data_IF_503491055684
#
_entry.id   IF_503491055684
#
_cell.length_a   1.000
_cell.length_b   1.000
_cell.length_c   1.000
_cell.angle_alpha   90.00
_cell.angle_beta   90.00
_cell.angle_gamma   90.00
#
_symmetry.space_group_name_H-M   'P 1'
#
loop_
_entity.id
_entity.type
_entity.pdbx_description
1 polymer ?
#
# COMPACT_ATOMS: atom_id res chain seq x y z
N UNK A 1 -55.55 75.36 30.12
CA UNK A 1 -56.20 73.36 29.79
C UNK A 1 -55.65 73.04 28.51
N UNK A 2 -55.41 71.46 29.01
CA UNK A 2 -55.29 70.70 28.13
C UNK A 2 -53.59 70.18 27.02
N UNK A 3 -52.74 69.71 27.40
CA UNK A 3 -51.78 69.20 26.44
C UNK A 3 -53.33 67.80 26.25
N UNK A 4 -53.43 66.95 25.35
CA UNK A 4 -52.44 66.09 24.48
C UNK A 4 -52.40 65.57 22.97
N UNK A 5 -52.12 65.38 22.20
CA UNK A 5 -50.89 63.61 22.70
C UNK A 5 -50.25 63.57 20.81
N UNK A 6 -49.17 62.44 21.64
CA UNK A 6 -47.89 62.58 20.75
C UNK A 6 -48.21 61.31 19.49
N UNK A 7 -47.72 61.12 18.32
CA UNK A 7 -46.98 59.57 17.74
C UNK A 7 -45.76 59.73 16.71
N UNK A 8 -44.65 59.00 17.68
CA UNK A 8 -43.63 58.73 17.04
C UNK A 8 -43.00 58.47 15.77
N UNK A 9 -41.72 59.01 15.22
CA UNK A 9 -41.26 58.76 14.28
C UNK A 9 -40.37 57.24 14.69
N UNK A 10 -40.70 55.82 14.28
CA UNK A 10 -40.12 54.59 14.19
C UNK A 10 -38.31 54.75 14.55
N UNK A 11 -38.08 54.03 15.78
CA UNK A 11 -36.92 53.41 16.15
C UNK A 11 -36.60 52.12 14.71
N UNK A 12 -35.32 51.98 14.88
CA UNK A 12 -34.67 50.47 14.35
C UNK A 12 -33.97 51.05 13.07
N UNK A 13 -32.84 50.90 12.91
CA UNK A 13 -31.48 50.85 12.10
C UNK A 13 -30.24 50.97 12.97
N UNK A 14 -29.98 50.68 13.99
CA UNK A 14 -28.70 50.38 14.89
C UNK A 14 -27.96 49.51 13.80
N UNK A 15 -27.08 49.88 13.05
CA UNK A 15 -26.27 48.94 12.72
C UNK A 15 -24.76 49.41 12.78
N UNK A 16 -24.65 50.47 12.98
CA UNK A 16 -23.29 51.27 13.17
C UNK A 16 -22.73 51.90 14.46
N UNK A 17 -23.45 50.81 14.90
CA UNK A 17 -22.81 51.61 16.37
C UNK A 17 -22.24 49.82 17.25
N UNK A 18 -20.73 49.92 16.87
CA UNK A 18 -19.84 48.70 17.50
C UNK A 18 -18.70 48.69 16.67
N UNK A 19 -18.20 50.13 15.93
CA UNK A 19 -17.07 50.44 15.99
C UNK A 19 -16.40 51.28 16.99
N UNK A 20 -16.88 51.16 18.01
CA UNK A 20 -16.29 51.94 19.88
C UNK A 20 -14.90 52.07 18.98
N UNK A 21 -14.48 53.38 19.13
CA UNK A 21 -13.10 53.96 19.17
C UNK A 21 -12.58 53.24 20.23
N UNK A 22 -11.95 52.14 19.70
CA UNK A 22 -10.54 51.98 20.12
C UNK A 22 -9.49 52.73 21.08
N UNK A 23 -9.05 52.97 21.47
CA UNK A 23 -8.16 53.72 21.87
C UNK A 23 -6.94 53.77 20.69
N UNK A 24 -6.12 54.76 20.46
CA UNK A 24 -5.13 54.87 18.90
C UNK A 24 -4.03 54.05 19.45
N UNK A 25 -3.86 53.57 21.29
CA UNK A 25 -3.53 52.48 21.79
C UNK A 25 -3.37 51.11 21.96
N UNK A 26 -4.60 51.24 22.36
CA UNK A 26 -5.18 49.62 22.24
C UNK A 26 -4.72 49.45 20.57
N UNK A 27 -4.99 49.99 19.53
CA UNK A 27 -4.92 49.78 18.27
C UNK A 27 -3.63 49.39 18.06
N UNK A 28 -2.66 50.02 18.13
CA UNK A 28 -1.61 49.27 17.98
C UNK A 28 -0.78 48.57 19.01
N UNK A 29 -1.70 48.13 20.34
CA UNK A 29 -0.71 47.07 20.76
C UNK A 29 -1.77 45.61 20.22
N UNK A 30 -3.04 46.05 19.32
CA UNK A 30 -3.60 44.97 18.66
C UNK A 30 -2.44 44.75 17.36
N UNK A 31 -2.35 45.50 16.72
CA UNK A 31 -0.75 45.66 15.57
C UNK A 31 0.53 44.94 15.77
N UNK A 32 0.97 45.33 17.45
CA UNK A 32 2.26 44.78 17.99
C UNK A 32 1.35 42.95 18.18
N UNK A 33 0.73 42.91 18.52
CA UNK A 33 0.67 41.44 18.64
C UNK A 33 -0.03 40.73 17.32
N UNK A 34 -0.59 40.93 16.30
CA UNK A 34 -0.62 40.71 15.04
C UNK A 34 0.21 40.28 14.50
N UNK A 35 1.43 41.75 14.28
CA UNK A 35 2.79 41.38 14.04
C UNK A 35 3.70 40.03 14.49
N UNK A 36 3.60 39.91 15.59
CA UNK A 36 4.32 39.11 16.19
C UNK A 36 4.01 37.51 15.92
N UNK A 37 2.37 37.64 16.16
CA UNK A 37 2.17 36.14 15.43
C UNK A 37 2.34 35.99 14.15
N UNK A 38 2.00 36.97 13.28
CA UNK A 38 2.59 36.85 12.04
C UNK A 38 4.07 36.46 11.54
N UNK A 39 5.20 36.79 12.73
CA UNK A 39 6.40 36.45 12.87
C UNK A 39 6.63 34.98 13.62
N UNK A 40 5.77 34.71 14.55
CA UNK A 40 5.86 33.41 14.78
C UNK A 40 5.38 32.50 13.87
N UNK A 41 4.63 32.86 13.15
CA UNK A 41 3.58 31.58 11.80
C UNK A 41 4.47 31.67 10.91
N UNK A 42 5.51 32.93 10.54
CA UNK A 42 6.44 32.87 9.27
C UNK A 42 8.16 31.57 10.14
N UNK A 43 7.99 32.08 11.61
CA UNK A 43 9.15 31.18 12.26
C UNK A 43 8.59 29.75 11.77
N UNK A 44 7.25 29.30 12.23
CA UNK A 44 6.94 27.63 12.32
C UNK A 44 6.80 27.24 11.36
N UNK A 45 6.55 28.41 9.94
CA UNK A 45 6.55 27.70 8.42
C UNK A 45 7.74 27.38 8.17
N UNK A 46 8.81 28.04 8.75
CA UNK A 46 10.24 27.49 8.40
C UNK A 46 10.79 26.73 8.74
N UNK A 47 10.62 26.21 9.91
CA UNK A 47 10.91 25.20 10.95
C UNK A 47 10.08 23.99 10.54
N UNK A 48 8.89 23.72 9.93
CA UNK A 48 8.21 22.97 9.47
C UNK A 48 8.83 22.69 8.12
N UNK A 49 9.39 23.37 6.88
CA UNK A 49 9.86 23.14 6.07
C UNK A 49 11.65 22.25 5.90
N UNK A 50 12.04 23.19 7.18
CA UNK A 50 13.54 22.60 7.93
C UNK A 50 13.23 21.18 8.26
N UNK A 51 12.41 20.26 8.96
CA UNK A 51 11.63 19.21 10.01
C UNK A 51 11.39 18.52 8.21
N UNK A 52 10.38 18.96 6.86
CA UNK A 52 10.39 18.13 6.00
C UNK A 52 11.41 17.83 5.26
N UNK A 53 12.43 18.97 5.05
CA UNK A 53 13.71 18.41 4.33
C UNK A 53 14.49 17.26 4.81
N UNK A 54 14.74 17.69 6.27
CA UNK A 54 15.66 16.44 7.33
C UNK A 54 15.38 15.00 7.21
N UNK A 55 13.71 14.95 7.12
CA UNK A 55 12.98 13.40 6.96
C UNK A 55 13.32 13.16 5.56
N UNK A 56 13.36 14.25 4.48
CA UNK A 56 13.59 13.62 3.30
C UNK A 56 14.90 13.26 2.49
N UNK A 57 15.96 14.38 3.66
CA UNK A 57 17.25 13.47 3.56
C UNK A 57 17.49 12.18 4.64
N UNK A 58 16.69 11.74 5.94
CA UNK A 58 16.95 10.78 6.11
C UNK A 58 16.39 9.40 5.68
N UNK A 59 15.38 9.77 4.99
CA UNK A 59 14.57 8.71 3.99
C UNK A 59 15.80 8.21 2.81
N UNK A 60 16.28 8.99 2.26
CA UNK A 60 16.87 9.17 1.37
C UNK A 60 18.50 8.35 1.91
N UNK A 61 18.50 8.77 3.09
CA UNK A 61 19.99 7.95 3.86
C UNK A 61 19.74 6.24 4.19
N UNK A 62 17.86 6.16 4.47
CA UNK A 62 17.60 5.08 5.32
C UNK A 62 17.67 4.08 3.56
N UNK A 63 17.17 4.52 2.05
CA UNK A 63 16.96 3.86 1.44
C UNK A 63 18.40 3.49 0.74
N UNK A 64 19.08 4.31 0.54
CA UNK A 64 20.93 4.19 0.35
C UNK A 64 21.42 2.59 1.29
N UNK A 65 20.94 3.40 2.78
CA UNK A 65 21.45 1.99 3.42
C UNK A 65 20.74 0.14 3.42
N UNK A 66 20.13 0.30 3.11
CA UNK A 66 19.19 -0.58 2.74
C UNK A 66 20.06 -1.17 1.16
N UNK A 67 19.99 -0.39 0.13
CA UNK A 67 20.34 -0.59 -0.87
C UNK A 67 21.66 -1.12 -0.94
N UNK A 68 22.72 -0.67 -0.11
CA UNK A 68 24.05 -0.87 0.05
C UNK A 68 24.13 -2.15 0.61
N UNK A 69 23.33 -2.37 2.13
CA UNK A 69 23.58 -3.74 2.88
C UNK A 69 22.45 -4.97 1.71
N UNK A 70 21.50 -4.29 0.95
CA UNK A 70 21.18 -5.61 -0.13
C UNK A 70 22.56 -5.91 -1.02
N UNK A 71 22.86 -5.11 -1.62
CA UNK A 71 24.12 -5.40 -2.69
C UNK A 71 25.30 -5.88 -2.25
N UNK A 72 25.92 -5.72 -0.60
CA UNK A 72 26.91 -6.33 0.04
C UNK A 72 26.10 -7.77 0.22
N UNK A 73 24.55 -8.20 0.84
CA UNK A 73 24.14 -9.05 1.18
C UNK A 73 24.26 -10.12 -0.22
N UNK A 74 23.73 -9.14 -1.66
CA UNK A 74 23.90 -10.28 -2.80
C UNK A 74 25.19 -11.17 -3.19
N UNK A 75 25.99 -9.97 -3.11
CA UNK A 75 27.67 -10.23 -2.96
C UNK A 75 27.94 -11.27 -2.40
N UNK A 76 27.86 -11.39 -1.19
CA UNK A 76 28.36 -12.88 -0.05
C UNK A 76 27.20 -13.95 -0.64
N UNK A 77 25.64 -13.63 -0.68
CA UNK A 77 25.18 -14.82 -1.36
C UNK A 77 25.96 -15.54 -3.06
N UNK A 78 26.19 -14.85 -3.68
CA UNK A 78 26.85 -14.75 -4.78
C UNK A 78 28.26 -15.22 -4.54
N UNK A 79 28.71 -15.20 -3.55
CA UNK A 79 29.95 -15.28 -3.57
C UNK A 79 29.68 -17.49 -3.01
N UNK A 80 28.86 -17.21 -2.23
CA UNK A 80 28.14 -18.88 -1.50
C UNK A 80 27.62 -19.52 -2.55
N UNK A 81 27.24 -18.69 -3.57
CA UNK A 81 26.22 -20.06 -4.36
C UNK A 81 27.11 -20.75 -5.36
N UNK A 82 28.50 -20.09 -5.71
CA UNK A 82 29.45 -21.19 -6.59
C UNK A 82 30.81 -21.36 -5.56
N UNK A 83 31.15 -22.36 -4.83
CA UNK A 83 31.99 -23.17 -4.69
C UNK A 83 32.82 -23.96 -5.39
N UNK A 84 32.80 -23.76 -6.77
CA UNK A 84 33.40 -23.92 -7.79
C UNK A 84 33.85 -23.18 -8.93
N UNK A 85 34.67 -22.22 -9.06
CA UNK A 85 34.84 -22.20 -9.95
C UNK A 85 35.44 -23.92 -10.70
N UNK A 86 35.18 -23.76 -11.44
CA UNK A 86 36.16 -25.37 -12.21
C UNK A 86 37.33 -24.57 -12.71
N UNK A 87 38.15 -24.44 -11.79
CA UNK A 87 39.65 -24.52 -12.25
C UNK A 87 39.90 -25.54 -12.63
N UNK A 88 39.92 -25.74 -14.25
CA UNK A 88 41.01 -27.03 -15.03
C UNK A 88 42.38 -26.45 -13.96
N UNK A 89 42.14 -27.36 -12.84
CA UNK A 89 43.61 -28.30 -12.06
C UNK A 89 44.13 -29.32 -13.21
N UNK A 90 44.94 -28.95 -14.17
CA UNK A 90 46.15 -29.73 -15.08
C UNK A 90 46.57 -30.42 -13.58
N UNK A 91 45.79 -31.26 -13.34
CA UNK A 91 46.40 -31.99 -12.31
C UNK A 91 46.99 -33.36 -12.80
N UNK A 92 48.39 -33.37 -13.44
CA UNK A 92 49.18 -34.34 -14.24
C UNK A 92 50.29 -34.17 -12.93
N UNK A 93 49.94 -35.06 -11.98
CA UNK A 93 50.66 -34.89 -10.51
C UNK A 93 50.20 -35.61 -9.33
N UNK A 94 49.33 -36.34 -9.72
CA UNK A 94 49.14 -37.36 -7.79
C UNK A 94 49.67 -38.83 -7.93
N UNK A 95 50.84 -38.65 -7.68
CA UNK A 95 51.89 -39.42 -6.68
C UNK A 95 50.88 -40.36 -6.13
N UNK A 96 50.81 -41.89 -7.01
CA UNK A 96 50.13 -42.75 -6.05
C UNK A 96 50.86 -43.92 -6.79
N UNK A 97 51.57 -44.64 -5.63
CA UNK A 97 52.73 -45.90 -5.58
C UNK A 97 51.71 -47.40 -6.29
N UNK A 98 50.72 -47.10 -6.77
CA UNK A 98 50.03 -48.20 -7.09
C UNK A 98 49.23 -48.46 -8.45
N UNK A 99 49.59 -47.05 -9.09
CA UNK A 99 48.85 -47.18 -10.74
C UNK A 99 49.98 -46.70 -11.81
N UNK A 100 50.84 -47.40 -12.14
CA UNK A 100 51.67 -47.46 -13.22
C UNK A 100 50.83 -47.77 -14.36
N UNK A 101 50.21 -46.39 -14.83
CA UNK A 101 49.34 -46.96 -16.13
C UNK A 101 50.02 -46.38 -17.31
N UNK A 102 50.65 -47.16 -18.09
CA UNK A 102 51.12 -46.85 -18.91
C UNK A 102 50.63 -46.07 -20.17
N UNK A 103 51.45 -44.67 -20.66
CA UNK A 103 51.04 -44.26 -21.94
C UNK A 103 51.65 -45.11 -22.83
N UNK A 104 50.47 -45.16 -23.67
CA UNK A 104 50.59 -46.32 -25.16
C UNK A 104 49.40 -46.07 -25.62
N UNK A 105 49.04 -45.96 -26.61
CA UNK A 105 48.51 -46.12 -27.98
C UNK A 105 46.60 -46.13 -27.81
N UNK A 106 45.89 -45.77 -28.52
CA UNK A 106 45.15 -46.05 -29.90
C UNK A 106 45.01 -47.15 -29.73
N UNK A 107 43.77 -47.98 -30.06
CA UNK A 107 43.10 -48.29 -30.72
C UNK A 107 41.51 -48.90 -30.11
N UNK A 108 40.54 -48.60 -30.12
CA UNK A 108 38.95 -49.18 -31.41
C UNK A 108 38.79 -50.01 -30.46
N UNK A 109 37.19 -49.72 -30.06
CA UNK A 109 36.13 -50.95 -30.10
C UNK A 109 35.96 -51.64 -28.27
N UNK A 110 34.88 -51.78 -28.30
CA UNK A 110 33.81 -51.96 -26.81
C UNK A 110 34.14 -51.62 -26.17
N UNK A 111 32.86 -51.39 -25.24
CA UNK A 111 31.67 -52.16 -24.76
C UNK A 111 31.66 -51.53 -23.52
N UNK A 112 30.05 -51.67 -23.05
CA UNK A 112 30.00 -52.01 -21.47
C UNK A 112 30.31 -50.46 -20.72
N UNK A 113 29.36 -48.99 -20.55
CA UNK A 113 29.37 -47.94 -20.09
C UNK A 113 28.28 -48.67 -19.08
N UNK A 114 28.26 -49.29 -18.41
CA UNK A 114 27.19 -49.61 -16.94
C UNK A 114 27.57 -48.89 -15.53
N UNK A 115 27.37 -47.27 -15.19
CA UNK A 115 28.09 -46.60 -14.12
C UNK A 115 27.10 -45.28 -14.02
N UNK A 116 26.01 -45.34 -14.53
CA UNK A 116 24.53 -45.15 -13.86
C UNK A 116 24.18 -45.18 -12.88
N UNK A 117 24.35 -44.68 -11.25
CA UNK A 117 23.38 -44.30 -10.18
C UNK A 117 22.42 -43.59 -10.42
N UNK A 118 21.95 -43.35 -11.23
CA UNK A 118 20.50 -42.34 -11.51
C UNK A 118 20.00 -42.61 -9.70
N UNK A 119 19.88 -42.09 -8.91
CA UNK A 119 19.77 -42.22 -7.17
C UNK A 119 18.09 -41.56 -7.76
N UNK A 120 17.13 -42.13 -8.05
CA UNK A 120 15.95 -41.86 -8.33
C UNK A 120 15.22 -40.83 -6.41
N UNK A 121 14.37 -39.98 -7.05
CA UNK A 121 14.25 -39.23 -5.81
C UNK A 121 12.37 -38.94 -6.57
N UNK A 122 11.81 -39.97 -6.36
CA UNK A 122 10.46 -39.91 -6.81
C UNK A 122 9.64 -40.63 -5.26
N UNK A 123 9.18 -39.59 -4.16
CA UNK A 123 7.74 -39.50 -3.63
C UNK A 123 7.30 -38.42 -3.68
N UNK A 124 6.27 -38.12 -4.28
CA UNK A 124 5.32 -36.60 -4.08
C UNK A 124 4.59 -37.47 -3.43
N UNK A 125 4.39 -37.02 -2.11
CA UNK A 125 2.81 -37.01 -1.27
C UNK A 125 1.69 -36.43 -1.90
N UNK A 126 1.14 -37.22 -3.18
CA UNK A 126 -0.22 -36.69 -3.62
C UNK A 126 -1.33 -37.32 -2.16
N UNK A 127 -1.90 -36.47 -1.13
CA UNK A 127 -3.04 -36.58 -0.85
C UNK A 127 -3.88 -35.81 -1.32
N UNK A 128 -4.51 -36.06 -2.35
CA UNK A 128 -6.48 -35.56 -2.61
C UNK A 128 -6.97 -36.39 -2.50
N UNK A 129 -7.31 -36.42 -1.48
CA UNK A 129 -8.93 -36.95 -0.83
C UNK A 129 -9.97 -36.04 -0.34
N UNK A 130 -10.70 -35.71 -1.40
CA UNK A 130 -11.98 -34.74 -1.46
C UNK A 130 -13.15 -36.19 -2.26
N UNK A 131 -13.82 -36.54 -1.29
CA UNK A 131 -15.34 -36.94 -2.17
C UNK A 131 -15.96 -37.84 -0.42
N UNK A 132 -16.92 -37.54 0.40
CA UNK A 132 -18.25 -38.24 0.50
C UNK A 132 -19.05 -37.39 1.40
N UNK A 133 -20.30 -37.05 0.64
CA UNK A 133 -21.37 -36.69 0.97
C UNK A 133 -21.89 -37.59 1.92
N UNK A 134 -21.94 -37.03 3.44
CA UNK A 134 -23.20 -38.08 3.80
C UNK A 134 -23.69 -36.99 4.93
N UNK A 135 -25.30 -37.08 4.68
CA UNK A 135 -26.76 -36.82 5.45
C UNK A 135 -26.89 -37.54 7.00
N UNK A 136 -27.17 -36.88 7.37
CA UNK A 136 -28.09 -37.99 9.12
C UNK A 136 -27.46 -36.80 10.37
N UNK A 137 -27.47 -35.85 10.84
CA UNK A 137 -28.83 -35.51 11.79
C UNK A 137 -28.94 -36.23 12.76
N UNK A 138 -28.96 -35.36 14.40
CA UNK A 138 -29.13 -35.73 15.48
C UNK A 138 -28.06 -35.68 16.36
N UNK A 139 -27.75 -35.40 17.59
CA UNK A 139 -28.03 -34.44 18.67
C UNK A 139 -28.03 -33.58 19.55
N UNK A 140 -28.62 -32.65 20.65
CA UNK A 140 -28.06 -32.18 21.94
C UNK A 140 -26.14 -32.09 22.40
N UNK A 141 -26.20 -30.95 22.19
CA UNK A 141 -25.71 -30.42 23.72
C UNK A 141 -25.46 -29.00 23.44
N UNK A 142 -26.47 -27.87 23.64
CA UNK A 142 -26.58 -27.42 24.41
C UNK A 142 -25.23 -26.29 25.53
N UNK A 143 -25.02 -25.06 24.79
CA UNK A 143 -24.47 -24.32 25.96
C UNK A 143 -24.86 -22.92 25.48
N UNK A 144 -26.50 -22.69 25.53
CA UNK A 144 -26.43 -21.25 25.16
C UNK A 144 -26.23 -20.27 25.81
N UNK A 145 -25.79 -19.11 25.15
CA UNK A 145 -25.36 -17.83 25.67
C UNK A 145 -26.50 -16.65 25.31
N UNK A 146 -26.90 -16.46 25.02
CA UNK A 146 -28.09 -15.44 25.08
C UNK A 146 -27.49 -14.19 25.17
N UNK A 147 -26.75 -12.84 24.60
CA UNK A 147 -26.73 -11.65 24.57
C UNK A 147 -27.40 -11.22 23.48
N UNK A 148 -28.84 -10.32 24.74
CA UNK A 148 -30.03 -10.06 24.10
C UNK A 148 -29.83 -8.63 23.08
N UNK A 149 -30.55 -8.58 21.78
CA UNK A 149 -30.84 -7.44 21.40
C UNK A 149 -31.49 -6.50 21.97
N UNK A 150 -30.81 -5.41 22.43
CA UNK A 150 -31.24 -4.04 22.81
C UNK A 150 -31.32 -3.11 22.06
N UNK A 151 -31.77 -3.13 20.69
CA UNK A 151 -32.00 -1.98 20.20
C UNK A 151 -32.95 -0.74 20.65
N UNK A 152 -32.92 0.20 21.79
CA UNK A 152 -33.36 1.07 21.85
C UNK A 152 -32.12 2.49 23.15
N UNK A 153 -32.31 3.33 22.52
CA UNK A 153 -31.45 4.53 23.44
C UNK A 153 -30.04 4.21 23.62
N UNK A 154 -29.38 5.50 22.49
CA UNK A 154 -28.29 6.13 23.05
C UNK A 154 -27.33 6.63 21.02
N UNK A 155 -28.46 7.45 20.78
CA UNK A 155 -27.95 8.86 20.51
C UNK A 155 -27.59 9.25 21.71
N UNK A 156 -25.91 9.10 21.34
CA UNK A 156 -24.97 10.53 21.60
C UNK A 156 -24.34 10.33 20.47
N UNK A 157 -24.20 10.80 19.20
CA UNK A 157 -23.38 11.70 18.69
C UNK A 157 -22.08 11.36 18.76
N UNK A 158 -21.16 10.33 17.90
CA UNK A 158 -19.80 10.38 17.67
C UNK A 158 -19.48 11.12 16.30
N UNK A 159 -19.60 13.17 16.57
CA UNK A 159 -19.25 13.76 16.22
C UNK A 159 -18.16 14.23 16.19
N UNK A 160 -17.11 13.68 16.39
CA UNK A 160 -15.52 13.64 16.51
C UNK A 160 -14.29 12.80 16.24
N UNK A 161 -14.78 11.99 15.52
CA UNK A 161 -13.62 11.41 14.39
C UNK A 161 -12.84 12.56 14.26
N UNK A 162 -11.87 13.09 14.59
CA UNK A 162 -11.02 14.13 13.83
C UNK A 162 -10.27 12.88 13.25
N UNK A 163 -11.28 13.90 11.70
CA UNK A 163 -10.80 13.93 10.13
C UNK A 163 -9.30 14.33 10.42
N UNK A 164 -8.33 14.22 10.92
CA UNK A 164 -7.22 14.68 10.27
C UNK A 164 -6.72 14.81 9.33
N UNK A 165 -7.13 15.98 9.16
CA UNK A 165 -7.03 16.44 7.69
C UNK A 165 -5.73 15.52 7.26
N UNK A 166 -5.52 15.53 6.54
CA UNK A 166 -4.25 14.69 5.48
C UNK A 166 -3.70 16.36 5.20
N UNK A 167 -2.67 16.33 5.25
CA UNK A 167 -1.96 17.72 5.03
C UNK A 167 -2.52 18.05 3.77
N UNK A 168 -2.74 19.30 3.15
CA UNK A 168 -3.63 19.48 2.40
C UNK A 168 -2.99 19.33 1.13
N UNK A 169 -1.60 19.43 1.06
CA UNK A 169 -1.12 18.91 0.14
C UNK A 169 -0.88 17.36 -0.27
N UNK A 170 -0.59 16.71 -0.05
CA UNK A 170 -0.94 15.46 0.33
C UNK A 170 -2.21 15.18 -0.54
N UNK A 171 -3.11 15.24 0.12
CA UNK A 171 -4.45 15.11 -0.73
C UNK A 171 -4.82 15.28 -2.17
N UNK A 172 -4.04 16.60 -2.28
CA UNK A 172 -4.39 17.44 -3.80
C UNK A 172 -3.40 16.63 -4.72
N UNK A 173 -2.01 16.21 -4.08
CA UNK A 173 -1.56 15.23 -4.79
C UNK A 173 -1.85 13.71 -5.22
N UNK A 174 -2.97 13.35 -4.32
CA UNK A 174 -3.63 12.21 -4.38
C UNK A 174 -4.33 12.57 -5.29
N UNK A 175 -5.28 13.41 -5.31
CA UNK A 175 -6.58 13.51 -6.58
C UNK A 175 -5.89 13.91 -7.61
N UNK A 176 -4.91 14.42 -7.81
CA UNK A 176 -4.13 14.11 -9.64
C UNK A 176 -3.33 13.24 -9.49
N UNK A 177 -3.29 11.93 -9.13
CA UNK A 177 -2.74 10.65 -8.97
C UNK A 177 -4.34 10.18 -9.71
N UNK A 178 -4.99 9.99 -8.77
CA UNK A 178 -6.20 9.18 -9.13
C UNK A 178 -7.16 9.81 -10.77
N UNK A 179 -6.47 10.80 -10.79
CA UNK A 179 -7.50 11.57 -11.42
C UNK A 179 -6.74 11.27 -13.11
N UNK A 180 -5.31 11.15 -13.29
CA UNK A 180 -4.63 10.35 -13.58
C UNK A 180 -4.97 9.01 -14.24
N UNK A 181 -5.13 7.72 -13.55
CA UNK A 181 -5.24 6.74 -13.02
C UNK A 181 -6.57 6.63 -14.05
N UNK A 182 -7.26 7.23 -14.03
CA UNK A 182 -8.53 7.28 -14.10
C UNK A 182 -8.64 7.48 -16.24
N UNK A 183 -7.96 8.73 -15.93
CA UNK A 183 -7.81 8.45 -17.81
C UNK A 183 -6.76 7.64 -18.31
N UNK A 184 -5.78 6.78 -17.33
CA UNK A 184 -5.09 5.71 -18.33
C UNK A 184 -6.28 4.69 -18.38
N UNK A 185 -7.21 3.98 -17.49
CA UNK A 185 -7.93 3.41 -17.20
C UNK A 185 -8.96 3.54 -19.14
N UNK A 186 -9.40 4.28 -19.19
CA UNK A 186 -10.01 4.87 -20.28
C UNK A 186 -9.43 4.65 -21.68
N UNK A 187 -8.35 4.40 -21.73
CA UNK A 187 -7.55 4.51 -22.55
C UNK A 187 -7.41 2.86 -23.19
N UNK A 188 -5.81 3.13 -24.28
CA UNK A 188 -5.63 1.75 -24.79
C UNK A 188 -4.96 0.79 -23.83
N UNK A 189 -5.17 -0.97 -24.27
CA UNK A 189 -4.20 -1.70 -23.19
C UNK A 189 -2.89 -1.25 -22.88
N UNK A 190 -2.06 -0.32 -23.60
CA UNK A 190 -0.53 -0.21 -23.10
C UNK A 190 -0.80 1.23 -22.09
N UNK A 191 -1.96 1.81 -21.99
CA UNK A 191 -2.14 3.17 -21.38
C UNK A 191 -2.73 2.58 -19.59
N UNK A 192 -3.25 1.22 -20.22
CA UNK A 192 -4.17 0.51 -18.37
C UNK A 192 -3.24 0.13 -17.83
N UNK A 193 -1.79 -0.94 -18.45
CA UNK A 193 -0.38 -1.36 -17.96
C UNK A 193 0.36 0.31 -17.44
N UNK A 194 -0.09 1.10 -18.32
CA UNK A 194 0.85 2.13 -17.46
C UNK A 194 0.06 2.98 -16.52
N UNK A 195 -1.23 2.62 -16.05
CA UNK A 195 -2.08 3.20 -14.92
C UNK A 195 -1.64 2.14 -13.67
N UNK A 196 -1.45 0.96 -14.06
CA UNK A 196 -2.03 -0.26 -13.17
C UNK A 196 -0.59 0.47 -12.61
N UNK A 197 1.05 0.48 -13.50
CA UNK A 197 2.35 0.57 -12.78
C UNK A 197 2.41 1.69 -11.81
N UNK A 198 1.67 3.09 -12.38
CA UNK A 198 1.78 4.20 -12.16
C UNK A 198 0.66 4.18 -10.23
N UNK A 199 -0.29 3.64 -10.43
CA UNK A 199 -0.72 2.93 -8.58
C UNK A 199 0.07 2.04 -8.44
N UNK A 200 0.64 1.14 -8.29
CA UNK A 200 1.62 0.12 -7.83
C UNK A 200 2.90 0.88 -7.62
N UNK A 201 3.73 1.88 -7.76
CA UNK A 201 4.49 2.85 -7.39
C UNK A 201 4.36 3.55 -6.79
N UNK A 202 2.77 4.29 -6.31
CA UNK A 202 2.20 4.48 -5.14
C UNK A 202 1.66 4.00 -4.00
N UNK A 203 1.42 2.66 -4.02
CA UNK A 203 0.90 2.00 -3.30
C UNK A 203 1.45 2.12 -1.95
N UNK A 204 2.52 2.60 -1.51
CA UNK A 204 3.13 2.93 -0.10
C UNK A 204 2.71 3.92 0.75
N UNK A 205 2.36 4.78 -0.62
CA UNK A 205 1.79 6.38 -0.14
C UNK A 205 0.39 6.20 0.22
N UNK A 206 -0.48 5.53 -0.77
CA UNK A 206 -1.68 5.57 -0.23
C UNK A 206 -2.54 4.54 -0.27
N UNK A 207 -2.07 3.59 0.28
CA UNK A 207 -2.56 1.94 0.27
C UNK A 207 -3.42 2.07 1.39
N UNK A 208 -3.77 3.14 2.58
CA UNK A 208 -4.74 3.31 3.11
C UNK A 208 -5.68 4.22 2.97
N UNK A 209 -5.77 4.79 1.41
CA UNK A 209 -7.34 5.31 1.08
C UNK A 209 -8.22 4.41 0.23
N UNK A 210 -8.84 5.10 0.60
CA UNK A 210 -10.05 4.47 0.05
C UNK A 210 -10.41 4.28 -1.22
N UNK A 211 -10.12 5.70 -1.93
CA UNK A 211 -10.00 5.75 -3.03
C UNK A 211 -9.23 5.50 -4.44
N UNK A 212 -7.88 5.16 -3.59
CA UNK A 212 -6.40 4.57 -4.03
C UNK A 212 -6.97 3.32 -4.38
N UNK A 213 -7.53 2.45 -3.16
CA UNK A 213 -7.59 1.36 -3.38
C UNK A 213 -8.54 0.41 -4.41
N UNK A 214 -9.68 1.56 -4.32
CA UNK A 214 -10.82 0.46 -5.60
C UNK A 214 -10.27 1.00 -7.09
N UNK A 215 -9.66 1.72 -7.28
CA UNK A 215 -8.84 2.18 -8.42
C UNK A 215 -7.84 1.00 -8.63
N UNK A 216 -7.01 0.80 -7.82
CA UNK A 216 -5.79 -0.47 -7.94
C UNK A 216 -6.14 -1.77 -8.22
N UNK A 217 -7.51 -2.27 -7.48
CA UNK A 217 -8.29 -3.36 -7.72
C UNK A 217 -8.65 -3.24 -9.30
N UNK A 218 -9.64 -2.15 -9.74
CA UNK A 218 -9.95 -1.85 -11.23
C UNK A 218 -9.19 -2.31 -11.97
N UNK A 219 -8.03 -1.70 -11.73
CA UNK A 219 -6.47 -1.64 -12.50
C UNK A 219 -5.51 -3.25 -12.60
N UNK A 220 -6.02 -4.35 -11.56
CA UNK A 220 -5.27 -5.65 -11.88
C UNK A 220 -6.73 -6.00 -12.42
N UNK A 221 -8.34 -5.68 -12.63
CA UNK A 221 -9.02 -6.31 -13.11
C UNK A 221 -8.90 -6.02 -14.17
N UNK A 222 -7.93 -4.61 -14.77
CA UNK A 222 -7.83 -4.22 -17.06
C UNK A 222 -6.64 -5.08 -16.92
N UNK A 223 -5.64 -5.56 -16.13
CA UNK A 223 -4.65 -6.47 -16.48
C UNK A 223 -4.82 -7.73 -16.58
N UNK A 224 -5.72 -8.28 -15.75
CA UNK A 224 -6.38 -9.79 -15.94
C UNK A 224 -7.29 -10.03 -17.54
N UNK A 225 -7.80 -8.91 -17.92
CA UNK A 225 -8.74 -8.64 -19.28
C UNK A 225 -7.55 -8.96 -20.34
N UNK A 226 -6.28 -7.84 -20.22
CA UNK A 226 -5.11 -7.90 -21.42
C UNK A 226 -4.33 -8.77 -21.39
N UNK A 227 -3.85 -9.68 -20.09
CA UNK A 227 -2.89 -10.90 -20.19
C UNK A 227 -3.74 -12.05 -21.08
N UNK A 228 -2.96 -12.64 -21.56
CA UNK A 228 -3.59 -14.07 -22.42
C UNK A 228 -2.91 -15.06 -21.39
N UNK A 229 -2.08 -15.32 -20.48
CA UNK A 229 -1.79 -16.23 -20.11
C UNK A 229 -2.43 -16.56 -18.61
N UNK A 230 -3.45 -17.82 -18.31
CA UNK A 230 -3.92 -18.00 -17.92
C UNK A 230 -3.81 -18.30 -16.23
N UNK A 231 -2.64 -18.12 -16.01
CA UNK A 231 -1.60 -18.27 -14.40
C UNK A 231 -1.55 -16.78 -14.16
N UNK A 232 -0.95 -16.00 -15.11
CA UNK A 232 -0.84 -14.55 -14.90
C UNK A 232 -2.52 -13.68 -14.44
N UNK A 233 -3.41 -14.18 -15.29
CA UNK A 233 -4.92 -13.78 -15.45
C UNK A 233 -5.29 -13.80 -14.26
N UNK A 234 -5.33 -15.40 -13.62
CA UNK A 234 -5.49 -15.46 -12.41
C UNK A 234 -5.18 -14.84 -10.70
N UNK A 235 -3.33 -15.05 -11.61
CA UNK A 235 -3.04 -13.79 -9.98
C UNK A 235 -3.31 -12.56 -9.87
N UNK A 236 -3.47 -11.83 -10.77
CA UNK A 236 -3.62 -10.41 -11.32
C UNK A 236 -5.56 -10.52 -10.70
N UNK A 237 -6.04 -11.13 -10.78
CA UNK A 237 -7.74 -11.86 -10.53
C UNK A 237 -7.91 -11.85 -8.63
N UNK A 238 -6.80 -12.75 -8.19
CA UNK A 238 -6.47 -12.81 -7.00
C UNK A 238 -6.06 -11.98 -5.94
N UNK A 239 -5.26 -11.10 -6.68
CA UNK A 239 -4.37 -9.84 -5.78
C UNK A 239 -5.43 -8.73 -5.65
N UNK A 240 -6.14 -8.47 -6.68
CA UNK A 240 -7.22 -7.47 -6.81
C UNK A 240 -8.60 -7.84 -5.83
N UNK A 241 -9.20 -8.86 -5.83
CA UNK A 241 -9.58 -9.48 -4.37
C UNK A 241 -9.12 -9.38 -3.52
N UNK A 242 -7.84 -10.06 -3.05
CA UNK A 242 -7.61 -10.09 -1.46
C UNK A 242 -7.28 -8.14 -1.63
N UNK A 243 -7.27 -7.01 -1.89
CA UNK A 243 -6.97 -5.85 -1.63
C UNK A 243 -8.11 -4.89 -1.24
N UNK A 244 -9.58 -5.62 -1.87
CA UNK A 244 -10.51 -5.66 -1.99
C UNK A 244 -11.83 -6.01 -0.66
N UNK A 245 -11.00 -6.91 -0.33
CA UNK A 245 -11.57 -7.44 0.68
C UNK A 245 -11.11 -6.87 2.10
N UNK A 246 -9.56 -6.70 1.94
CA UNK A 246 -9.00 -5.91 3.24
C UNK A 246 -9.48 -4.37 2.81
N UNK A 247 -10.22 -3.73 1.93
CA UNK A 247 -10.81 -2.67 1.55
C UNK A 247 -11.94 -2.73 2.18
N UNK A 248 -12.96 -3.52 2.56
CA UNK A 248 -14.29 -4.08 2.73
C UNK A 248 -14.37 -4.00 3.89
N UNK A 249 -13.79 -4.49 4.44
CA UNK A 249 -13.44 -4.52 6.33
C UNK A 249 -13.30 -2.81 6.89
N UNK A 250 -12.30 -1.84 6.00
CA UNK A 250 -12.17 -1.00 6.46
C UNK A 250 -13.28 0.09 5.90
N UNK A 251 -13.98 -0.26 5.24
CA UNK A 251 -15.03 0.79 4.20
C UNK A 251 -15.97 -0.26 3.85
N UNK A 252 -16.93 -0.94 4.50
CA UNK A 252 -18.17 -1.83 4.02
C UNK A 252 -19.48 -1.20 3.72
N UNK A 253 -19.35 0.55 3.79
CA UNK A 253 -19.86 1.47 3.05
C UNK A 253 -20.56 2.32 1.93
N UNK A 254 -18.85 1.70 1.39
CA UNK A 254 -18.39 2.48 -0.04
C UNK A 254 -19.08 1.34 -1.02
N UNK A 255 -19.69 2.66 -2.09
CA UNK A 255 -20.83 1.54 -2.84
C UNK A 255 -19.55 1.32 -4.05
N UNK A 256 -18.67 2.28 -4.17
CA UNK A 256 -17.52 1.85 -5.13
C UNK A 256 -16.53 0.86 -4.85
N UNK A 257 -16.31 -0.20 -3.35
CA UNK A 257 -15.38 -0.76 -3.07
C UNK A 257 -16.78 -2.22 -3.33
N UNK A 258 -17.77 -1.97 -3.07
CA UNK A 258 -18.66 -2.88 -3.54
C UNK A 258 -18.81 -3.39 -4.42
N UNK A 259 -18.97 -2.64 -5.35
CA UNK A 259 -18.91 -2.45 -7.16
C UNK A 259 -17.68 -3.29 -8.15
N UNK A 260 -16.56 -2.96 -7.39
CA UNK A 260 -15.59 -3.31 -7.56
C UNK A 260 -15.21 -4.68 -6.98
N UNK A 261 -15.26 -5.24 -6.05
CA UNK A 261 -15.24 -6.32 -5.52
C UNK A 261 -16.24 -7.33 -5.84
N UNK A 262 -17.51 -7.39 -6.68
CA UNK A 262 -18.36 -8.30 -7.19
C UNK A 262 -17.74 -8.09 -8.46
N UNK A 263 -16.91 -7.18 -9.22
CA UNK A 263 -16.44 -7.65 -10.45
C UNK A 263 -15.23 -8.12 -11.00
N UNK A 264 -14.60 -8.57 -9.80
CA UNK A 264 -12.92 -9.32 -9.55
C UNK A 264 -13.66 -11.06 -9.35
#
# INVERSE_FOLDING_TARGET
EAVPRALAPMEAGDGYVSAALLQPEEQLEVLERLDFVLRNISELRREVEELRSSLQRLAAEIVGKVRSHLEETQKVTRRRRFPFARERSDSTGSSSIYFTASSGATNTDDGESEGGYTTANAESDYDRESERESEEVEDEVSCETVRTVRQDSLDLLNEDEAHLTPDSSLEEGLGQLLQQADRLHDGDQQQKREGFQLLLNNKLAYGDQKDFLWRLARAHSDMSEITEDADEKRTYASEGKEEMEMALQKWDQSAECHQWYVTL
#
